data_IF_550670188091
#
_entry.id   IF_550670188091
#
_cell.length_a   1.000
_cell.length_b   1.000
_cell.length_c   1.000
_cell.angle_alpha   90.00
_cell.angle_beta   90.00
_cell.angle_gamma   90.00
#
_symmetry.space_group_name_H-M   'P 1'
#
loop_
_entity.id
_entity.type
_entity.pdbx_description
1 polymer ?
#
# COMPACT_ATOMS: atom_id res chain seq x y z
N UNK A 1 -10.65 -1.20 -10.37
CA UNK A 1 -9.31 -1.15 -10.88
C UNK A 1 -8.16 -2.65 -10.91
N UNK A 2 -8.62 -3.39 -12.05
CA UNK A 2 -7.81 -4.64 -11.85
C UNK A 2 -6.36 -4.68 -11.50
N UNK A 3 -6.36 -5.21 -9.99
CA UNK A 3 -4.62 -5.43 -9.82
C UNK A 3 -4.57 -6.86 -9.67
N UNK A 4 -3.31 -7.50 -10.11
CA UNK A 4 -2.94 -8.83 -10.69
C UNK A 4 -3.33 -9.50 -9.21
N UNK A 5 -3.46 -10.92 -8.73
CA UNK A 5 -3.45 -11.81 -8.42
C UNK A 5 -2.21 -11.72 -7.63
N UNK A 6 -1.27 -11.84 -8.15
CA UNK A 6 0.04 -11.88 -7.15
C UNK A 6 0.94 -10.97 -7.88
N UNK A 7 2.05 -10.33 -7.17
CA UNK A 7 3.74 -9.70 -7.14
C UNK A 7 4.43 -10.44 -6.56
N UNK A 8 5.36 -10.53 -6.99
CA UNK A 8 7.03 -10.81 -6.87
C UNK A 8 8.24 -9.83 -6.11
N UNK A 9 8.09 -10.24 -5.01
CA UNK A 9 9.46 -9.06 -4.68
C UNK A 9 10.87 -8.89 -5.14
N UNK A 10 11.64 -8.28 -4.84
CA UNK A 10 12.67 -8.36 -5.25
C UNK A 10 13.95 -9.43 -4.66
N UNK A 11 13.45 -9.39 -3.21
CA UNK A 11 14.22 -10.34 -2.55
C UNK A 11 13.38 -11.87 -3.29
N UNK A 12 12.34 -11.28 -3.93
CA UNK A 12 11.91 -13.41 -4.06
C UNK A 12 10.94 -14.02 -3.45
N UNK A 13 9.90 -12.95 -2.27
CA UNK A 13 8.70 -13.03 -1.53
C UNK A 13 7.48 -13.16 -2.92
N UNK A 14 6.59 -13.92 -2.35
CA UNK A 14 5.48 -14.08 -3.62
C UNK A 14 4.22 -12.82 -2.50
N UNK A 15 3.55 -12.30 -3.12
CA UNK A 15 2.53 -11.38 -2.51
C UNK A 15 1.43 -12.13 -3.24
N UNK A 16 0.30 -12.16 -2.37
CA UNK A 16 -1.26 -12.91 -2.70
C UNK A 16 -2.30 -11.42 -2.57
N UNK A 17 -2.46 -10.81 -3.84
CA UNK A 17 -3.51 -9.55 -3.65
C UNK A 17 -4.82 -9.77 -3.97
N UNK A 18 -5.69 -9.18 -3.28
CA UNK A 18 -7.02 -8.37 -3.66
C UNK A 18 -7.29 -7.16 -3.31
N UNK A 19 -8.23 -7.07 -4.76
CA UNK A 19 -8.91 -5.73 -4.33
C UNK A 19 -9.61 -5.22 -3.12
N UNK A 20 -9.78 -4.25 -1.59
CA UNK A 20 -10.42 -4.28 -1.43
C UNK A 20 -11.67 -3.50 -1.34
N UNK A 21 -13.18 -4.20 -1.44
CA UNK A 21 -14.12 -3.97 -1.18
C UNK A 21 -14.77 -2.65 -0.79
N UNK A 22 -15.76 -2.33 -0.99
CA UNK A 22 -16.19 -0.80 -0.46
C UNK A 22 -16.35 -1.70 0.78
N UNK A 23 -17.12 -2.44 1.77
CA UNK A 23 -17.25 -2.44 3.13
C UNK A 23 -15.69 -2.77 3.74
N UNK A 24 -14.78 -3.43 3.22
CA UNK A 24 -13.69 -3.45 3.67
C UNK A 24 -12.91 -2.25 4.22
N UNK A 25 -12.92 -1.59 3.22
CA UNK A 25 -12.68 0.08 3.26
C UNK A 25 -13.09 0.61 4.14
N UNK A 26 -14.60 0.47 4.48
CA UNK A 26 -15.21 1.05 5.80
C UNK A 26 -14.50 0.20 7.15
N UNK A 27 -14.04 -0.91 7.38
CA UNK A 27 -13.57 -1.77 8.60
C UNK A 27 -12.49 -1.37 8.29
N UNK A 28 -11.65 -0.87 7.36
CA UNK A 28 -9.87 -0.42 7.64
C UNK A 28 -9.99 1.60 8.02
N UNK A 29 -11.20 1.93 7.40
CA UNK A 29 -11.54 3.38 8.23
C UNK A 29 -11.50 3.61 9.76
N UNK A 30 -12.37 2.32 10.21
CA UNK A 30 -12.25 2.30 11.56
C UNK A 30 -11.35 1.44 12.28
N UNK A 31 -10.39 0.48 11.72
CA UNK A 31 -9.41 0.31 12.19
C UNK A 31 -8.05 1.62 12.12
N UNK A 32 -7.94 2.17 11.46
CA UNK A 32 -7.17 3.78 11.25
C UNK A 32 -7.21 4.50 12.61
N UNK A 33 -8.59 4.46 13.31
CA UNK A 33 -9.06 5.27 14.47
C UNK A 33 -8.67 6.45 14.79
N UNK A 34 -7.25 6.94 15.91
CA UNK A 34 -6.87 8.21 15.63
C UNK A 34 -6.17 8.56 14.59
N UNK A 35 -5.59 7.96 13.32
CA UNK A 35 -5.06 8.67 11.91
C UNK A 35 -5.92 9.13 11.51
N UNK A 36 -7.06 9.10 11.55
CA UNK A 36 -7.94 9.64 10.67
C UNK A 36 -8.82 11.45 10.95
N UNK A 37 -8.15 11.68 12.43
CA UNK A 37 -8.50 12.88 12.92
C UNK A 37 -6.77 13.48 12.10
N UNK A 38 -5.67 13.36 11.94
CA UNK A 38 -4.72 13.95 11.07
C UNK A 38 -4.68 14.03 10.04
N UNK A 39 -3.77 15.56 9.89
CA UNK A 39 -3.49 16.32 8.75
C UNK A 39 -3.48 15.33 7.45
N UNK A 40 -2.64 14.19 8.05
CA UNK A 40 -2.36 12.52 6.93
C UNK A 40 -2.81 11.78 6.73
N UNK A 41 -4.61 11.71 7.00
CA UNK A 41 -5.42 10.93 7.55
C UNK A 41 -5.70 10.29 5.52
N UNK A 42 -5.69 10.94 4.62
CA UNK A 42 -5.19 10.86 3.39
C UNK A 42 -4.15 9.87 2.94
N UNK A 43 -3.21 10.11 3.17
CA UNK A 43 -2.06 9.47 3.23
C UNK A 43 -1.81 8.06 3.78
N UNK A 44 -2.00 8.11 4.71
CA UNK A 44 -2.84 7.17 5.87
C UNK A 44 -3.39 6.37 5.02
N UNK A 45 -4.68 6.40 4.52
CA UNK A 45 -5.55 5.38 3.95
C UNK A 45 -5.17 5.04 3.11
N UNK A 46 -4.32 6.06 1.73
CA UNK A 46 -3.68 5.55 0.70
C UNK A 46 -3.34 4.14 1.48
N UNK A 47 -2.10 4.40 1.42
CA UNK A 47 -1.24 3.78 2.35
C UNK A 47 -1.24 1.98 2.41
N UNK A 48 -2.32 2.32 3.79
CA UNK A 48 -3.10 1.17 4.24
C UNK A 48 -4.22 0.31 3.33
N UNK A 49 -5.10 0.97 2.47
CA UNK A 49 -5.26 0.48 0.91
C UNK A 49 -4.78 -0.51 0.59
N UNK A 50 -3.22 -0.08 0.14
CA UNK A 50 -2.05 -0.83 -0.86
C UNK A 50 -1.52 -2.07 0.13
N UNK A 51 -1.44 -1.61 1.71
CA UNK A 51 -1.08 -2.60 2.75
C UNK A 51 -2.20 -3.71 2.96
N UNK A 52 -3.44 -3.25 3.02
CA UNK A 52 -4.36 -4.54 3.55
C UNK A 52 -4.95 -4.65 2.22
N UNK A 53 -4.05 -5.16 0.81
CA UNK A 53 -4.72 -5.27 -0.29
C UNK A 53 -3.97 -6.96 -0.37
N UNK A 54 -2.69 -7.20 0.42
CA UNK A 54 -2.08 -8.53 0.57
C UNK A 54 -2.69 -9.43 1.75
N UNK A 55 -3.40 -10.89 0.93
CA UNK A 55 -4.16 -11.73 1.11
C UNK A 55 -3.33 -13.14 1.64
N UNK A 56 -1.83 -12.93 1.22
CA UNK A 56 -1.35 -13.98 1.73
C UNK A 56 0.29 -13.25 1.33
N UNK A 57 1.57 -14.35 2.23
CA UNK A 57 2.91 -13.83 1.73
C UNK A 57 3.52 -15.30 1.67
N UNK A 58 4.10 -15.39 0.90
CA UNK A 58 4.07 -17.06 0.39
C UNK A 58 3.85 -17.89 0.46
N UNK A 59 2.14 -17.80 -0.01
CA UNK A 59 1.28 -18.70 0.37
C UNK A 59 0.68 -18.95 1.70
N UNK A 60 1.48 -18.16 2.56
CA UNK A 60 1.24 -18.20 4.27
C UNK A 60 0.04 -16.85 4.15
N UNK A 61 -1.35 -17.38 4.24
CA UNK A 61 -2.74 -16.35 4.38
C UNK A 61 -1.93 -15.32 5.75
N UNK A 62 -2.49 -14.00 5.15
CA UNK A 62 -2.26 -12.26 6.54
C UNK A 62 -4.11 -12.78 6.67
N UNK A 63 -4.38 -12.27 8.10
CA UNK A 63 -5.83 -11.52 8.48
C UNK A 63 -5.50 -10.38 8.00
N UNK A 64 -7.14 -10.11 7.11
CA UNK A 64 -7.23 -8.58 7.59
C UNK A 64 -7.32 -7.60 8.83
N UNK A 65 -6.42 -6.96 8.79
CA UNK A 65 -5.86 -5.67 10.12
C UNK A 65 -7.72 -4.75 10.34
N UNK A 66 -7.77 -5.44 11.71
CA UNK A 66 -9.02 -5.14 12.29
C UNK A 66 -8.55 -3.67 13.15
N UNK A 67 -6.65 -3.19 13.53
CA UNK A 67 -6.30 -1.96 14.05
C UNK A 67 -5.44 -1.56 13.51
N UNK A 68 -5.48 -0.11 13.67
CA UNK A 68 -4.05 0.38 13.48
C UNK A 68 -2.76 -0.35 13.52
N UNK A 69 -2.65 -0.77 14.57
CA UNK A 69 -1.50 -1.16 15.07
C UNK A 69 -1.05 -2.75 13.89
N UNK A 70 -2.10 -3.44 14.28
CA UNK A 70 -2.02 -4.65 13.12
C UNK A 70 -1.66 -4.02 11.87
N UNK A 71 -2.32 -2.66 11.46
CA UNK A 71 -1.64 -2.43 9.94
C UNK A 71 -0.65 -1.97 9.36
N UNK A 72 -0.25 -1.59 10.62
CA UNK A 72 1.80 -1.75 10.85
C UNK A 72 2.32 -2.64 10.59
N UNK A 73 2.02 -3.59 12.14
CA UNK A 73 2.67 -4.92 11.95
C UNK A 73 2.26 -6.06 10.50
N UNK A 74 0.86 -5.58 9.76
CA UNK A 74 1.38 -6.61 8.47
C UNK A 74 2.20 -5.88 7.76
N UNK A 75 2.26 -4.17 7.74
CA UNK A 75 3.29 -3.33 6.74
C UNK A 75 4.36 -3.93 6.95
N UNK A 76 4.99 -4.25 8.02
CA UNK A 76 6.31 -4.45 8.54
C UNK A 76 6.82 -6.20 8.04
N UNK A 77 5.89 -6.78 7.83
CA UNK A 77 5.83 -8.22 7.24
C UNK A 77 5.93 -8.30 5.99
N UNK A 78 5.20 -7.31 5.22
CA UNK A 78 5.74 -7.04 3.79
C UNK A 78 6.85 -6.96 3.36
N UNK A 79 7.46 -5.43 4.47
CA UNK A 79 8.24 -5.37 4.14
C UNK A 79 8.58 -3.90 3.34
N UNK A 80 9.70 -3.38 3.10
CA UNK A 80 9.96 -2.12 2.24
C UNK A 80 10.44 -2.71 0.49
N UNK A 81 11.15 -3.70 0.90
CA UNK A 81 10.93 -4.50 -0.50
C UNK A 81 9.36 -4.85 -1.17
N UNK A 82 9.03 -5.43 -0.77
CA UNK A 82 7.42 -5.94 -0.96
C UNK A 82 6.15 -4.26 -1.02
N UNK A 83 6.65 -3.61 0.05
CA UNK A 83 6.18 -2.05 -0.47
C UNK A 83 6.46 -1.24 -1.97
N UNK A 84 8.13 -1.33 -2.48
CA UNK A 84 8.08 -1.35 -3.34
C UNK A 84 7.54 -1.92 -4.62
N UNK A 85 7.39 -3.19 -4.41
CA UNK A 85 6.61 -3.90 -5.36
C UNK A 85 4.92 -3.60 -6.11
N UNK A 86 4.55 -3.36 -4.67
CA UNK A 86 3.22 -2.54 -4.64
C UNK A 86 2.61 -1.21 -4.92
N UNK A 87 3.74 -0.24 -5.17
CA UNK A 87 3.44 0.90 -5.51
C UNK A 87 3.16 0.83 -6.43
N UNK A 88 3.96 0.63 -7.86
CA UNK A 88 3.53 1.02 -9.14
C UNK A 88 2.46 0.25 -9.73
N UNK A 89 1.98 -1.17 -8.66
CA UNK A 89 0.21 -1.32 -9.21
C UNK A 89 -0.81 -0.44 -8.69
N UNK A 90 -0.67 -0.04 -7.60
CA UNK A 90 -1.67 1.52 -6.98
C UNK A 90 -1.59 3.03 -7.15
N UNK A 91 -0.30 3.03 -7.49
CA UNK A 91 0.01 4.78 -7.82
C UNK A 91 0.41 4.64 -9.35
N UNK A 92 0.39 3.49 -10.34
CA UNK A 92 1.08 3.50 -11.57
C UNK A 92 3.03 3.89 -11.28
N UNK A 93 3.23 3.52 -12.35
CA UNK A 93 4.87 4.13 -12.94
C UNK A 93 4.41 5.38 -12.87
N UNK A 94 4.89 6.06 -11.89
CA UNK A 94 5.56 7.83 -11.59
C UNK A 94 6.31 8.10 -13.14
N UNK A 95 5.98 7.99 -14.06
CA UNK A 95 6.76 8.16 -15.49
C UNK A 95 8.00 9.09 -14.50
N UNK A 96 9.48 8.75 -14.47
CA UNK A 96 10.65 9.58 -13.89
C UNK A 96 10.51 10.91 -14.94
N UNK A 97 9.68 11.79 -15.06
CA UNK A 97 9.96 12.89 -16.10
C UNK A 97 8.45 13.79 -15.26
N UNK A 98 9.09 14.68 -14.53
CA UNK A 98 8.93 15.85 -13.67
C UNK A 98 9.52 16.42 -12.96
N UNK A 99 10.92 16.12 -12.49
CA UNK A 99 12.15 16.34 -11.83
C UNK A 99 13.51 17.76 -12.48
N UNK A 100 12.89 17.64 -14.07
CA UNK A 100 13.79 18.93 -14.66
C UNK A 100 13.13 19.94 -15.46
N UNK A 101 11.77 20.06 -14.32
CA UNK A 101 11.09 21.67 -15.35
C UNK A 101 11.76 22.28 -14.39
N UNK A 102 12.34 22.63 -12.96
CA UNK A 102 12.65 24.03 -12.28
C UNK A 102 13.93 24.16 -12.18
N UNK A 103 14.52 24.12 -13.87
CA UNK A 103 16.44 24.45 -13.48
C UNK A 103 16.73 25.35 -14.86
N UNK A 104 15.60 25.60 -15.90
CA UNK A 104 15.67 26.30 -16.92
C UNK A 104 14.84 28.11 -16.76
N UNK A 105 15.31 28.62 -15.47
CA UNK A 105 14.60 30.50 -15.55
C UNK A 105 16.45 30.61 -14.38
N UNK A 106 17.36 31.03 -15.07
CA UNK A 106 18.25 31.89 -14.17
C UNK A 106 19.67 31.76 -15.14
N UNK A 107 19.51 32.13 -16.54
CA UNK A 107 20.38 33.38 -16.46
C UNK A 107 20.04 34.16 -18.07
#
# INVERSE_FOLDING_TARGET
MSIPAEVKTAAGKTLSLKEIDPGSMLDLIEAAGSAMSSQSAGAWLGYAQMVCSVTAIDGVPVQMPITKDEVKELANDIGNDGVAALMPIFYGKKDASSADEKAAVKN
#
